data_IF_757940331435
#
_entry.id   IF_757940331435
#
_cell.length_a   1.000
_cell.length_b   1.000
_cell.length_c   1.000
_cell.angle_alpha   90.00
_cell.angle_beta   90.00
_cell.angle_gamma   90.00
#
_symmetry.space_group_name_H-M   'P 1'
#
loop_
_entity.id
_entity.type
_entity.pdbx_description
1 polymer ?
#
# COMPACT_ATOMS: atom_id res chain seq x y z
N UNK A 1 2.88 -3.49 -9.38
CA UNK A 1 3.16 -2.76 -8.07
C UNK A 1 3.19 -3.73 -6.90
N UNK A 2 2.36 -5.04 -7.14
CA UNK A 2 2.45 -5.57 -5.94
C UNK A 2 3.44 -6.06 -5.98
N UNK A 3 4.01 -6.76 -6.97
CA UNK A 3 5.70 -7.78 -6.95
C UNK A 3 7.07 -7.07 -6.84
N UNK A 4 6.51 -5.19 -7.20
CA UNK A 4 7.81 -4.77 -6.61
C UNK A 4 7.67 -4.30 -5.40
N UNK A 5 6.69 -4.37 -5.09
CA UNK A 5 6.85 -3.86 -3.12
C UNK A 5 7.13 -5.02 -2.30
N UNK A 6 7.59 -6.38 -3.06
CA UNK A 6 7.91 -7.57 -2.36
C UNK A 6 7.23 -8.20 -1.55
N UNK A 7 5.50 -8.17 -2.02
CA UNK A 7 4.21 -9.05 -1.32
C UNK A 7 4.31 -9.57 -2.74
N UNK A 8 4.96 -10.70 -2.50
CA UNK A 8 4.86 -11.73 -3.81
C UNK A 8 5.35 -13.23 -2.80
N UNK A 9 4.57 -14.28 -3.37
CA UNK A 9 5.35 -15.60 -2.48
C UNK A 9 5.52 -16.48 -3.84
N UNK A 10 7.12 -16.49 -3.92
CA UNK A 10 7.68 -17.68 -5.28
C UNK A 10 7.66 -18.49 -4.81
N UNK A 11 6.89 -19.20 -5.64
CA UNK A 11 6.40 -20.54 -6.10
C UNK A 11 7.48 -21.40 -7.17
N UNK A 12 8.15 -22.17 -6.26
CA UNK A 12 8.85 -22.78 -7.11
C UNK A 12 8.22 -24.13 -8.09
N UNK A 13 8.60 -24.12 -9.37
CA UNK A 13 7.42 -25.07 -10.14
C UNK A 13 8.35 -26.33 -10.75
N UNK A 14 7.60 -27.30 -10.98
CA UNK A 14 8.25 -28.99 -10.98
C UNK A 14 9.48 -29.04 -12.24
N UNK A 15 9.74 -28.24 -12.71
CA UNK A 15 11.17 -27.66 -13.62
C UNK A 15 12.19 -26.93 -13.11
N UNK A 16 11.55 -26.87 -11.91
CA UNK A 16 12.99 -25.79 -10.94
C UNK A 16 12.99 -24.48 -10.81
N UNK A 17 11.82 -23.83 -11.67
CA UNK A 17 11.65 -22.49 -12.17
C UNK A 17 11.09 -21.35 -10.86
N UNK A 18 11.31 -20.64 -10.53
CA UNK A 18 10.76 -19.60 -9.88
C UNK A 18 9.84 -18.61 -10.31
N UNK A 19 8.35 -18.92 -9.95
CA UNK A 19 7.23 -17.57 -10.37
C UNK A 19 6.73 -16.80 -9.08
N UNK A 20 7.22 -15.43 -9.53
CA UNK A 20 7.07 -14.59 -8.11
C UNK A 20 4.79 -14.34 -8.30
N UNK A 21 4.41 -14.64 -7.45
CA UNK A 21 2.98 -14.86 -7.64
C UNK A 21 2.52 -13.76 -6.30
N UNK A 22 1.89 -12.35 -6.91
CA UNK A 22 1.71 -11.34 -6.41
C UNK A 22 0.34 -11.65 -5.17
N UNK A 23 1.05 -11.67 -4.09
CA UNK A 23 0.09 -12.38 -2.74
C UNK A 23 -1.20 -10.78 -2.66
N UNK A 24 -2.92 -11.87 -2.85
CA UNK A 24 -3.93 -11.47 -2.67
C UNK A 24 -3.68 -10.55 -1.09
N UNK A 25 -4.17 -9.33 -1.06
CA UNK A 25 -4.22 -8.60 -0.10
C UNK A 25 -5.18 -8.96 0.67
N UNK A 26 -5.62 -9.45 1.48
CA UNK A 26 -6.83 -9.96 2.42
C UNK A 26 -6.68 -9.02 3.56
N UNK A 27 -7.16 -8.05 3.86
CA UNK A 27 -7.36 -6.70 4.38
C UNK A 27 -8.07 -7.58 5.83
N UNK A 28 -8.78 -8.52 5.68
CA UNK A 28 -10.10 -8.94 6.67
C UNK A 28 -8.76 -10.36 7.54
N UNK A 29 -7.65 -10.41 7.31
CA UNK A 29 -6.65 -11.17 7.88
C UNK A 29 -5.60 -10.74 8.33
N UNK A 30 -5.06 -9.08 7.71
CA UNK A 30 -4.21 -8.43 7.97
C UNK A 30 -3.69 -7.48 9.49
N UNK A 31 -2.43 -8.70 10.18
CA UNK A 31 -2.24 -8.02 11.51
C UNK A 31 -2.36 -6.00 11.44
N UNK A 32 -2.17 -6.07 13.01
CA UNK A 32 -1.96 -4.14 12.80
C UNK A 32 -0.41 -4.02 12.21
N UNK A 33 0.43 -4.56 12.94
CA UNK A 33 1.71 -4.14 11.95
C UNK A 33 2.16 -4.10 10.37
N UNK A 34 1.21 -5.24 9.85
CA UNK A 34 1.44 -5.66 8.57
C UNK A 34 0.35 -4.68 7.90
N UNK A 35 -0.89 -4.27 8.39
CA UNK A 35 -1.03 -3.04 8.00
C UNK A 35 -1.07 -1.43 8.13
N UNK A 36 -0.23 -1.23 9.00
CA UNK A 36 0.64 0.33 9.27
C UNK A 36 1.54 -0.03 8.22
N UNK A 37 2.31 -1.05 7.99
CA UNK A 37 3.44 -1.22 6.60
C UNK A 37 2.73 -1.01 5.51
N UNK A 38 1.53 -1.41 5.21
CA UNK A 38 1.06 -1.69 3.64
C UNK A 38 0.40 -0.24 3.77
N UNK A 39 -0.24 0.84 4.76
CA UNK A 39 -0.71 1.55 4.65
C UNK A 39 0.28 2.48 4.44
N UNK A 40 1.26 2.97 5.19
CA UNK A 40 2.59 4.03 4.94
C UNK A 40 3.00 3.52 3.56
N UNK A 41 3.40 2.28 2.69
CA UNK A 41 3.19 2.41 1.52
C UNK A 41 2.85 2.88 0.70
N UNK A 42 1.56 2.55 0.33
CA UNK A 42 0.53 3.09 -0.23
C UNK A 42 0.66 4.80 -0.24
N UNK A 43 0.49 5.40 1.19
CA UNK A 43 0.96 6.72 1.38
C UNK A 43 1.84 7.50 0.75
N UNK A 44 3.22 6.46 0.58
CA UNK A 44 4.05 7.29 0.28
C UNK A 44 4.35 7.26 -1.22
N UNK A 45 3.82 6.20 -1.97
CA UNK A 45 3.77 6.12 -3.15
C UNK A 45 2.16 7.34 -3.95
N UNK A 46 1.13 7.49 -3.25
CA UNK A 46 0.14 8.35 -3.17
C UNK A 46 0.78 10.07 -3.08
N UNK A 47 1.49 9.95 -2.38
CA UNK A 47 2.51 11.13 -2.04
C UNK A 47 3.21 11.49 -3.34
N UNK A 48 4.00 10.57 -3.48
CA UNK A 48 5.70 11.18 -4.12
C UNK A 48 4.54 11.37 -6.12
N UNK A 49 3.45 10.75 -6.44
CA UNK A 49 3.03 10.74 -7.87
C UNK A 49 1.44 11.80 -7.78
N UNK A 50 0.49 11.91 -6.73
CA UNK A 50 -0.49 12.71 -6.96
C UNK A 50 -0.32 13.63 -5.80
N UNK A 51 -0.33 13.62 -4.57
CA UNK A 51 -0.38 14.52 -3.21
C UNK A 51 0.12 15.84 -3.39
N UNK A 52 1.52 15.30 -3.38
CA UNK A 52 2.94 15.92 -3.59
C UNK A 52 2.29 17.57 -4.44
N UNK A 53 2.07 17.25 -5.26
CA UNK A 53 1.30 18.43 -6.89
C UNK A 53 0.57 18.82 -6.60
N UNK A 54 -0.68 18.33 -5.18
CA UNK A 54 -1.71 18.98 -5.13
C UNK A 54 -1.66 19.37 -3.46
N UNK A 55 -0.26 19.51 -2.97
CA UNK A 55 -0.54 19.80 -1.16
C UNK A 55 1.02 20.10 -1.40
N UNK A 56 1.40 21.00 -0.40
CA UNK A 56 2.87 21.45 -0.07
C UNK A 56 3.34 20.51 0.89
N UNK A 57 2.63 19.98 2.52
CA UNK A 57 3.48 19.33 2.75
C UNK A 57 2.61 17.52 3.48
N UNK A 58 3.02 16.85 3.72
CA UNK A 58 2.35 15.42 3.80
C UNK A 58 1.06 15.89 5.12
N UNK A 59 1.70 16.57 5.87
CA UNK A 59 0.49 16.96 6.80
C UNK A 59 -0.51 17.63 6.21
N UNK A 60 -0.58 18.78 5.64
CA UNK A 60 -1.64 18.69 4.67
C UNK A 60 -2.60 18.13 4.68
N UNK A 61 -2.11 17.39 3.46
CA UNK A 61 -2.43 16.05 2.72
C UNK A 61 -3.47 15.21 3.74
N UNK A 62 -2.75 14.74 5.12
CA UNK A 62 -3.50 14.54 6.08
C UNK A 62 -4.61 15.04 7.03
N UNK A 63 -4.34 16.05 6.61
CA UNK A 63 -6.16 16.72 7.18
C UNK A 63 -6.87 16.81 6.01
N UNK A 64 -6.46 16.31 4.95
CA UNK A 64 -7.53 17.03 3.98
C UNK A 64 -8.09 15.59 3.98
N UNK A 65 -7.62 14.53 4.05
CA UNK A 65 -8.11 13.19 4.37
C UNK A 65 -8.79 12.82 5.56
N UNK A 66 -8.52 13.81 6.45
CA UNK A 66 -9.49 13.54 7.91
C UNK A 66 -10.61 14.02 7.33
N UNK A 67 -10.27 15.01 7.06
CA UNK A 67 -11.99 16.27 6.66
C UNK A 67 -12.63 15.19 6.13
N UNK A 68 -12.44 14.32 4.57
CA UNK A 68 -13.37 13.99 4.16
C UNK A 68 -13.80 12.74 4.81
N UNK A 69 -12.90 12.03 5.29
CA UNK A 69 -13.72 10.75 6.31
C UNK A 69 -14.26 11.33 7.21
N UNK A 70 -14.23 12.60 8.14
CA UNK A 70 -15.33 13.51 8.45
C UNK A 70 -16.84 13.58 8.07
N UNK A 71 -16.62 13.59 6.65
CA UNK A 71 -17.68 13.92 5.73
C UNK A 71 -18.64 12.23 5.76
N UNK A 72 -17.68 11.04 5.86
CA UNK A 72 -18.03 10.32 5.65
C UNK A 72 -19.13 9.27 6.61
N UNK A 73 -19.18 10.01 7.25
CA UNK A 73 -19.64 9.59 8.98
C UNK A 73 -21.39 10.17 9.03
#
# INVERSE_FOLDING_TARGET
>A
MIIESGHYDAIQLPDGTLRKHPRSIAFANMDETEFQQLYKAALDVLWRWVLSRAFKDQREAENAASQLMSFAG
#
